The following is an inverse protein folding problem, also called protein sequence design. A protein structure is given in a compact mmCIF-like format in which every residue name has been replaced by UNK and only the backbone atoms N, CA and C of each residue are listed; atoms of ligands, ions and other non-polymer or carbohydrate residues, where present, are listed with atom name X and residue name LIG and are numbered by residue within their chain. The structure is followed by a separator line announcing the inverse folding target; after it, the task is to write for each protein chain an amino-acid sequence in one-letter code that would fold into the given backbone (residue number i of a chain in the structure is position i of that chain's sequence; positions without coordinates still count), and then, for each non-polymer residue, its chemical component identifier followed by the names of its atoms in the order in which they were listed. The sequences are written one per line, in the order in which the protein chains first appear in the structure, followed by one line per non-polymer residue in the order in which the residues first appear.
data_IF_050423239794
#
_entry.id   IF_050423239794
#
_cell.length_a   1.000
_cell.length_b   1.000
_cell.length_c   1.000
_cell.angle_alpha   90.00
_cell.angle_beta   90.00
_cell.angle_gamma   90.00
#
_symmetry.space_group_name_H-M   'P 1'
#
loop_
_entity.id
_entity.type
_entity.pdbx_description
1 polymer ?
#
# COMPACT_ATOMS: atom_id res chain seq x y z
N UNK A 1 -32.87 11.73 -7.89
CA UNK A 1 -31.87 11.76 -7.26
C UNK A 1 -31.78 13.36 -6.87
N UNK A 2 -31.56 13.93 -5.17
CA UNK A 2 -31.36 15.13 -5.23
C UNK A 2 -30.08 15.45 -5.36
N UNK A 3 -29.91 16.88 -5.66
CA UNK A 3 -28.54 17.30 -5.67
C UNK A 3 -27.53 16.90 -4.62
N UNK A 4 -27.46 17.22 -3.16
CA UNK A 4 -26.98 16.67 -2.41
C UNK A 4 -27.00 14.98 -2.20
N UNK A 5 -27.54 13.79 -2.77
CA UNK A 5 -27.71 12.40 -2.79
C UNK A 5 -26.25 12.07 -3.93
N UNK A 6 -26.20 13.45 -4.86
CA UNK A 6 -25.33 12.63 -5.59
C UNK A 6 -24.12 13.30 -5.36
N UNK A 7 -23.70 14.08 -5.03
CA UNK A 7 -22.11 14.30 -3.93
C UNK A 7 -21.89 12.87 -2.80
N UNK A 8 -23.16 12.56 -2.40
CA UNK A 8 -22.72 11.87 -1.12
C UNK A 8 -22.86 10.51 -1.80
N UNK A 9 -23.39 9.72 -2.87
CA UNK A 9 -22.69 8.74 -3.55
C UNK A 9 -21.52 8.86 -3.95
N UNK A 10 -20.98 9.83 -4.81
CA UNK A 10 -20.00 9.71 -5.06
C UNK A 10 -18.91 9.99 -4.19
N UNK A 11 -18.77 10.24 -2.50
CA UNK A 11 -18.24 10.51 -1.93
C UNK A 11 -17.75 8.84 -1.37
N UNK A 12 -19.25 8.48 -1.26
CA UNK A 12 -19.10 6.88 -1.10
C UNK A 12 -18.73 5.80 -1.82
N UNK A 13 -18.38 6.13 -3.08
CA UNK A 13 -17.78 5.25 -4.15
C UNK A 13 -15.96 5.21 -3.61
N UNK A 14 -15.84 6.45 -3.48
CA UNK A 14 -14.11 6.97 -3.55
C UNK A 14 -13.99 6.59 -2.30
N UNK A 15 -14.71 6.68 -1.14
CA UNK A 15 -14.39 6.02 0.20
C UNK A 15 -14.53 4.41 0.20
N UNK A 16 -15.40 4.06 -0.74
CA UNK A 16 -15.04 2.32 -1.25
C UNK A 16 -14.21 1.93 -1.77
N UNK A 17 -13.39 2.61 -2.38
CA UNK A 17 -12.27 2.30 -3.11
C UNK A 17 -11.13 2.75 -1.85
N UNK A 18 -10.72 3.62 -1.59
CA UNK A 18 -9.98 3.98 -0.42
C UNK A 18 -10.00 2.28 0.63
N UNK A 19 -11.20 2.23 0.97
CA UNK A 19 -11.08 0.92 2.12
C UNK A 19 -11.01 -0.28 1.59
N UNK A 20 -11.16 -0.20 0.33
CA UNK A 20 -10.57 -1.93 -0.62
C UNK A 20 -8.81 -1.38 -0.64
N UNK A 21 -8.18 -0.36 -0.56
CA UNK A 21 -6.61 0.16 -0.50
C UNK A 21 -6.19 -0.43 0.48
N UNK A 22 -6.90 0.33 1.85
CA UNK A 22 -6.11 -0.33 3.23
C UNK A 22 -6.23 -1.97 3.29
N UNK A 23 -7.80 -2.10 2.86
CA UNK A 23 -7.89 -3.77 2.42
C UNK A 23 -6.91 -5.10 2.17
N UNK A 24 -6.12 -4.45 0.60
CA UNK A 24 -4.84 -5.16 -0.13
C UNK A 24 -3.70 -4.90 0.63
N UNK A 25 -3.63 -3.67 1.39
CA UNK A 25 -2.21 -3.71 1.72
C UNK A 25 -2.24 -4.04 3.06
N UNK A 26 -3.36 -4.65 3.93
CA UNK A 26 -3.04 -5.76 5.16
C UNK A 26 -3.17 -6.97 4.75
N UNK A 27 -3.72 -6.99 3.31
CA UNK A 27 -3.50 -8.53 2.87
C UNK A 27 -2.27 -8.92 2.62
N UNK A 28 -1.82 -7.68 1.67
CA UNK A 28 -0.14 -8.22 0.91
C UNK A 28 0.92 -8.07 2.05
N UNK A 29 0.65 -7.71 3.32
CA UNK A 29 1.22 -7.41 4.40
C UNK A 29 1.59 -9.13 4.98
N UNK A 30 -0.11 -9.46 5.05
CA UNK A 30 -0.08 -10.94 5.54
C UNK A 30 1.09 -11.91 4.92
N UNK A 31 0.93 -12.60 3.19
CA UNK A 31 1.19 -12.86 2.73
C UNK A 31 2.62 -13.06 2.94
N UNK A 32 3.38 -11.44 2.81
CA UNK A 32 4.49 -11.40 3.09
C UNK A 32 5.35 -11.93 3.90
N UNK A 33 4.60 -11.92 5.57
CA UNK A 33 5.01 -12.94 6.13
C UNK A 33 5.27 -13.78 6.28
N UNK A 34 3.96 -14.19 6.18
CA UNK A 34 4.02 -15.89 6.03
C UNK A 34 5.13 -16.95 5.34
N UNK A 35 4.67 -16.09 3.77
CA UNK A 35 6.34 -16.17 2.73
C UNK A 35 7.92 -16.23 3.77
N UNK A 36 8.03 -15.21 4.47
CA UNK A 36 9.34 -15.07 5.26
C UNK A 36 9.30 -15.77 6.27
N UNK A 37 8.29 -16.30 6.89
CA UNK A 37 8.40 -17.40 7.91
C UNK A 37 8.95 -18.60 7.15
N UNK A 38 7.91 -19.30 6.52
CA UNK A 38 8.18 -20.48 5.59
C UNK A 38 9.09 -21.08 5.49
N UNK A 39 9.81 -19.34 4.46
CA UNK A 39 10.93 -19.49 4.01
C UNK A 39 12.09 -20.26 4.78
N UNK A 40 12.09 -18.95 5.62
CA UNK A 40 13.10 -19.09 7.04
C UNK A 40 13.13 -20.15 7.38
N UNK A 41 12.20 -21.18 7.77
CA UNK A 41 12.78 -22.21 8.50
C UNK A 41 12.59 -22.93 7.65
N UNK A 42 12.06 -23.31 6.11
CA UNK A 42 12.41 -24.09 5.36
C UNK A 42 14.07 -24.10 4.50
N UNK A 43 13.94 -22.87 5.06
CA UNK A 43 16.06 -23.34 5.02
C UNK A 43 17.29 -23.35 5.97
N UNK A 44 16.39 -22.96 6.89
CA UNK A 44 16.92 -23.72 8.59
C UNK A 44 17.20 -25.12 8.72
N UNK A 45 16.27 -25.62 8.39
CA UNK A 45 15.56 -27.22 8.50
C UNK A 45 16.87 -27.80 7.35
N UNK A 46 16.80 -27.42 6.16
CA UNK A 46 17.71 -27.98 5.52
C UNK A 46 19.68 -27.56 5.16
N UNK A 47 19.49 -26.52 6.32
CA UNK A 47 21.10 -26.64 6.47
C UNK A 47 21.79 -25.27 5.71
N UNK A 48 20.95 -24.65 4.88
CA UNK A 48 21.20 -23.45 3.96
C UNK A 48 20.68 -22.40 3.91
N UNK A 49 21.53 -21.90 5.16
CA UNK A 49 21.64 -20.39 5.78
C UNK A 49 21.37 -18.78 4.73
N UNK A 50 22.65 -19.75 3.58
CA UNK A 50 22.56 -18.27 2.51
C UNK A 50 21.93 -17.94 1.94
N UNK A 51 20.74 -19.06 2.15
CA UNK A 51 19.56 -18.53 0.92
C UNK A 51 18.46 -17.82 1.61
N UNK A 52 18.96 -17.69 3.18
CA UNK A 52 17.96 -16.33 3.60
C UNK A 52 18.45 -14.87 3.11
N UNK A 53 19.63 -14.51 2.54
CA UNK A 53 19.15 -13.40 1.57
C UNK A 53 18.00 -13.46 0.13
N UNK A 54 17.80 -14.60 -0.15
CA UNK A 54 16.54 -14.37 -1.05
C UNK A 54 15.26 -13.99 -0.64
N UNK A 55 15.13 -13.98 1.22
CA UNK A 55 13.84 -13.17 1.21
C UNK A 55 14.27 -11.55 1.08
N UNK A 56 15.21 -11.15 1.52
CA UNK A 56 15.28 -9.66 1.08
C UNK A 56 14.89 -9.08 -0.31
N UNK A 57 15.30 -10.27 -1.35
CA UNK A 57 14.19 -10.04 -2.59
C UNK A 57 12.87 -9.69 -2.29
N UNK A 58 12.15 -10.75 -2.09
CA UNK A 58 10.74 -10.92 -1.01
C UNK A 58 10.59 -10.12 -0.93
N UNK A 59 10.80 -9.60 0.19
CA UNK A 59 10.39 -8.41 0.77
C UNK A 59 10.78 -7.02 0.10
N UNK A 60 11.76 -6.39 -0.66
CA UNK A 60 11.24 -5.16 -1.38
C UNK A 60 10.63 -5.66 -2.42
N UNK A 61 9.91 -6.58 -2.79
CA UNK A 61 8.88 -6.84 -4.19
C UNK A 61 7.86 -6.33 -3.46
N UNK A 62 6.96 -7.02 -2.37
CA UNK A 62 6.28 -6.45 -1.46
C UNK A 62 6.00 -4.78 -0.51
N UNK A 63 7.62 -4.35 -0.41
CA UNK A 63 7.48 -3.30 0.23
C UNK A 63 7.26 -2.42 -1.36
N UNK A 64 7.50 -1.99 -2.63
CA UNK A 64 6.92 -1.86 -3.82
C UNK A 64 5.54 -1.99 -4.05
N UNK A 65 5.26 -2.73 -3.64
CA UNK A 65 3.49 -3.01 -4.17
C UNK A 65 2.88 -2.31 -2.66
N UNK A 66 3.30 -2.17 -1.37
CA UNK A 66 2.80 -1.69 -0.61
C UNK A 66 2.67 -0.23 -0.69
N UNK A 67 3.80 0.22 -1.37
CA UNK A 67 3.92 1.28 -1.39
C UNK A 67 3.15 2.29 -2.60
N UNK A 68 2.89 1.24 -3.93
CA UNK A 68 1.86 1.47 -4.64
C UNK A 68 0.54 1.21 -4.23
N UNK A 69 0.16 0.58 -3.69
CA UNK A 69 -1.43 1.19 -3.24
C UNK A 69 -1.49 2.08 -2.58
N UNK A 70 -0.43 2.84 -1.24
CA UNK A 70 -0.17 3.66 -0.20
C UNK A 70 -0.79 4.83 -1.50
N UNK A 71 0.24 4.89 -2.68
CA UNK A 71 0.27 5.84 -3.32
C UNK A 71 -1.05 5.75 -4.26
N UNK A 72 -1.78 4.93 -4.19
CA UNK A 72 -3.30 4.96 -4.70
C UNK A 72 -4.37 5.09 -4.09
N UNK A 73 -4.24 5.18 -2.87
CA UNK A 73 -4.80 5.25 -1.43
C UNK A 73 -4.94 6.74 -1.31
N UNK A 74 -3.63 7.53 -1.32
CA UNK A 74 -3.42 8.91 -1.29
C UNK A 74 -3.94 9.55 -2.52
N UNK A 75 -4.19 9.38 -3.91
CA UNK A 75 -4.68 9.68 -5.11
C UNK A 75 -6.10 9.54 -4.96
N UNK A 76 -6.95 8.08 -3.99
CA UNK A 76 -8.38 9.00 -3.63
C UNK A 76 -8.70 9.59 -2.94
N UNK A 77 -7.73 9.71 -1.84
CA UNK A 77 -7.87 10.80 -0.84
C UNK A 77 -8.23 12.18 -1.27
N UNK A 78 -6.98 12.47 -2.11
CA UNK A 78 -7.17 13.94 -2.94
C UNK A 78 -8.22 13.92 -3.86
N UNK A 79 -8.33 13.05 -4.29
CA UNK A 79 -9.90 12.72 -5.12
C UNK A 79 -11.06 13.26 -4.19
N UNK A 80 -10.92 12.94 -3.42
CA UNK A 80 -12.35 12.78 -2.55
C UNK A 80 -12.29 14.14 -1.55
N UNK A 81 -11.23 14.62 -1.55
CA UNK A 81 -10.76 16.12 -0.92
C UNK A 81 -11.14 16.94 -1.87
N UNK A 82 -11.30 16.80 -3.28
CA UNK A 82 -11.74 17.77 -3.97
C UNK A 82 -13.26 17.70 -4.47
N UNK A 83 -13.97 16.89 -4.50
CA UNK A 83 -14.87 16.19 -4.70
C UNK A 83 -16.31 16.94 -3.43
N UNK A 84 -15.47 16.55 -1.92
CA UNK A 84 -15.92 16.88 -0.90
C UNK A 84 -16.48 18.87 -1.23
N UNK A 85 -15.51 19.62 -2.25
CA UNK A 85 -15.61 20.97 -2.22
C UNK A 85 -16.39 21.45 -3.59
N UNK A 86 -16.66 20.32 -4.48
CA UNK A 86 -17.43 20.45 -5.70
C UNK A 86 -19.02 21.12 -5.25
N UNK A 87 -19.57 22.25 -6.27
CA UNK A 87 -20.89 22.46 -6.07
C UNK A 87 -21.77 21.13 -6.89
N UNK A 88 -22.58 21.19 -6.23
CA UNK A 88 -23.70 19.74 -6.99
C UNK A 88 -23.67 19.67 -8.31
N UNK A 89 -23.62 21.10 -9.05
CA UNK A 89 -24.10 20.98 -10.41
C UNK A 89 -22.81 20.42 -11.14
N UNK A 90 -21.58 20.56 -10.44
CA UNK A 90 -20.68 20.02 -11.09
C UNK A 90 -19.47 18.56 -10.79
N UNK A 91 -20.66 17.73 -10.53
CA UNK A 91 -20.30 16.13 -10.09
C UNK A 91 -20.58 15.29 -10.82
N UNK A 92 -19.35 14.81 -11.22
CA UNK A 92 -19.50 14.01 -12.85
C UNK A 92 -19.52 12.62 -12.33
N UNK A 93 -19.43 12.03 -11.35
CA UNK A 93 -18.87 10.74 -10.91
C UNK A 93 -17.58 10.23 -11.00
N UNK A 94 -16.27 10.90 -12.22
CA UNK A 94 -15.18 10.21 -12.17
C UNK A 94 -14.57 9.94 -11.60
N UNK A 95 -13.90 8.66 -11.30
CA UNK A 95 -13.00 8.13 -10.69
C UNK A 95 -11.48 8.44 -10.83
N UNK A 96 -11.48 9.34 -11.95
CA UNK A 96 -10.28 9.34 -12.67
C UNK A 96 -8.97 10.42 -11.55
N UNK A 97 -7.95 9.79 -10.83
CA UNK A 97 -7.02 10.40 -10.17
C UNK A 97 -5.85 11.12 -10.42
N UNK A 98 -5.73 10.73 -12.10
CA UNK A 98 -4.31 11.14 -13.36
C UNK A 98 -4.03 12.58 -12.51
N UNK A 99 -4.75 13.63 -12.23
CA UNK A 99 -4.80 15.10 -11.27
C UNK A 99 -3.90 14.88 -10.00
N UNK A 100 -3.66 13.92 -9.57
CA UNK A 100 -3.11 13.70 -8.39
C UNK A 100 -1.72 13.29 -8.83
N UNK A 101 -1.68 12.35 -9.63
CA UNK A 101 -0.52 11.30 -9.88
C UNK A 101 0.79 11.80 -10.05
N UNK A 102 0.67 13.47 -10.34
CA UNK A 102 1.88 14.00 -10.14
C UNK A 102 2.49 14.65 -9.01
N UNK A 103 1.88 14.51 -7.96
CA UNK A 103 2.20 15.28 -6.40
C UNK A 103 2.62 14.48 -5.77
N UNK A 104 4.30 15.07 -5.14
CA UNK A 104 4.96 14.43 -4.52
C UNK A 104 4.30 13.50 -3.19
N UNK A 105 3.62 13.79 -2.96
CA UNK A 105 2.86 12.64 -1.41
C UNK A 105 2.31 11.21 -2.19
N UNK A 106 1.83 11.40 -3.33
CA UNK A 106 1.31 10.19 -4.13
C UNK A 106 2.48 9.41 -5.16
N UNK A 107 3.59 9.99 -5.21
CA UNK A 107 4.59 9.37 -5.62
C UNK A 107 5.22 7.87 -4.71
N UNK A 108 4.75 7.16 -5.71
CA UNK A 108 5.00 5.55 -5.02
C UNK A 108 6.84 6.08 -4.56
N UNK A 109 7.76 6.25 -4.68
CA UNK A 109 9.20 6.38 -4.06
C UNK A 109 8.94 7.32 -3.00
N UNK A 110 8.09 8.29 -2.62
CA UNK A 110 7.79 8.46 -1.22
C UNK A 110 6.87 7.95 -0.71
N UNK A 111 6.08 6.92 -0.74
CA UNK A 111 4.88 6.43 -0.17
C UNK A 111 6.60 4.99 0.22
N UNK A 112 7.01 4.66 -0.47
CA UNK A 112 8.08 3.64 -0.02
C UNK A 112 8.75 3.98 1.38
N UNK A 113 9.24 5.41 1.22
CA UNK A 113 9.97 5.83 2.11
C UNK A 113 9.25 6.55 3.52
N UNK A 114 7.96 6.50 3.63
CA UNK A 114 6.94 7.19 4.33
C UNK A 114 6.98 6.38 5.61
N UNK A 115 6.98 6.60 6.63
CA UNK A 115 7.74 6.58 8.35
C UNK A 115 6.06 5.35 8.40
N UNK A 116 4.86 4.86 7.73
CA UNK A 116 4.36 3.69 7.81
C UNK A 116 4.62 2.41 7.25
N UNK A 117 5.82 2.76 6.03
CA UNK A 117 6.19 1.58 5.72
C UNK A 117 7.45 1.34 5.98
N UNK A 118 8.51 2.42 6.84
CA UNK A 118 9.67 2.31 7.23
C UNK A 118 9.60 1.33 8.56
N UNK A 119 8.83 1.82 9.30
CA UNK A 119 8.74 0.91 10.60
C UNK A 119 7.91 -0.68 10.47
N UNK A 120 7.67 -1.12 9.34
CA UNK A 120 7.49 -2.47 8.80
C UNK A 120 8.30 -2.97 8.23
N UNK A 121 8.96 -2.63 7.40
CA UNK A 121 9.86 -3.30 6.35
C UNK A 121 11.20 -3.12 6.79
N UNK A 122 11.73 -1.87 7.77
CA UNK A 122 12.98 -1.93 8.21
C UNK A 122 13.39 -2.94 9.35
N UNK A 123 12.40 -2.93 10.24
CA UNK A 123 12.62 -4.15 11.48
C UNK A 123 12.52 -5.71 10.94
N UNK A 124 11.58 -5.56 9.88
CA UNK A 124 11.73 -7.10 9.12
C UNK A 124 13.03 -7.39 8.14
N UNK A 125 13.42 -6.36 7.67
CA UNK A 125 14.81 -6.61 6.71
C UNK A 125 16.35 -7.04 8.14
N UNK A 126 15.90 -6.06 8.97
CA UNK A 126 16.99 -6.56 10.06
C UNK A 126 17.02 -7.73 10.86
N UNK A 127 15.52 -8.49 11.17
CA UNK A 127 15.58 -9.34 11.36
C UNK A 127 16.00 -10.36 10.67
N UNK A 128 15.80 -10.58 8.94
CA UNK A 128 15.74 -11.42 8.18
C UNK A 128 17.85 -11.53 8.22
N UNK A 129 18.25 -10.49 8.39
CA UNK A 129 19.85 -10.46 8.34
C UNK A 129 20.30 -11.39 9.31
N UNK A 130 19.55 -10.86 10.82
CA UNK A 130 20.47 -11.53 11.67
C UNK A 130 19.87 -13.06 11.97
N UNK A 131 18.56 -13.55 11.49
CA UNK A 131 18.45 -14.81 11.27
C UNK A 131 19.74 -15.41 10.49
N UNK A 132 20.43 -14.73 9.54
CA UNK A 132 20.89 -15.10 8.35
C UNK A 132 22.43 -15.66 8.56
N UNK A 133 23.04 -14.90 9.98
CA UNK A 133 23.92 -15.01 10.57
C UNK A 133 24.51 -15.81 11.56
N UNK A 134 22.68 -16.46 12.38
CA UNK A 134 23.30 -17.46 13.24
C UNK A 134 22.86 -19.00 12.01
#
# INVERSE_FOLDING_TARGET
MSENEKRLKHLELIQGVITRMGGNLFTLRGWMITLVVGLSVAFLEVGRNELQVILVLVVLIFWIHDAYFLSLERSYRCLYDKVRKLKEDAIDFSMNTSEFNNLRTTSIWYCMLSNTLAYFYIPTLILIVLISIF
#
